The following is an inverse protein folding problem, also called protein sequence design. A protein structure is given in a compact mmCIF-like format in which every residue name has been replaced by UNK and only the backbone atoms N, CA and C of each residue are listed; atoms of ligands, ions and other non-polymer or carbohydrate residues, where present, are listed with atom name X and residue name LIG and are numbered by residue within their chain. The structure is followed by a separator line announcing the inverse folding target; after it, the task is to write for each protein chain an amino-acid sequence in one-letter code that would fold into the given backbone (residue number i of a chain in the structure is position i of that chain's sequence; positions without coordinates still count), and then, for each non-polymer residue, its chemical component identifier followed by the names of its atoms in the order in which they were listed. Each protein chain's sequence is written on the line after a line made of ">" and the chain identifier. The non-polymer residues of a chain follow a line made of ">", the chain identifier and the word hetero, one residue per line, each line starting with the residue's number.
data_IF_633303628864
#
_entry.id   IF_633303628864
#
_cell.length_a   1.000
_cell.length_b   1.000
_cell.length_c   1.000
_cell.angle_alpha   90.00
_cell.angle_beta   90.00
_cell.angle_gamma   90.00
#
_symmetry.space_group_name_H-M   'P 1'
#
loop_
_entity.id
_entity.type
_entity.pdbx_description
1 polymer ?
#
# COMPACT_ATOMS: atom_id res chain seq x y z
N UNK A 1 -8.65 -2.32 -3.02
CA UNK A 1 -9.42 -3.24 -2.26
C UNK A 1 -9.21 -4.51 -2.05
N UNK A 2 -9.21 -4.92 -3.19
CA UNK A 2 -7.83 -6.54 -3.15
C UNK A 2 -6.78 -6.63 -2.20
N UNK A 3 -5.73 -5.78 -2.07
CA UNK A 3 -4.85 -5.78 -1.60
C UNK A 3 -5.12 -5.72 0.01
N UNK A 4 -6.14 -5.00 0.46
CA UNK A 4 -6.60 -4.74 1.73
C UNK A 4 -6.60 -6.71 2.20
N UNK A 5 -7.84 -7.54 1.45
CA UNK A 5 -8.40 -8.46 1.36
C UNK A 5 -7.43 -9.87 2.08
N UNK A 6 -6.64 -9.56 0.87
CA UNK A 6 -4.89 -10.46 1.04
C UNK A 6 -4.29 -10.08 2.00
N UNK A 7 -3.85 -8.81 2.62
CA UNK A 7 -2.94 -8.15 4.01
C UNK A 7 -3.90 -9.26 5.26
N UNK A 8 -5.70 -9.03 5.27
CA UNK A 8 -6.33 -9.63 5.97
C UNK A 8 -5.96 -11.19 6.48
N UNK A 9 -6.33 -11.69 4.86
CA UNK A 9 -6.33 -13.03 4.71
C UNK A 9 -5.29 -13.42 5.55
N UNK A 10 -3.82 -12.86 4.63
CA UNK A 10 -3.02 -13.44 5.61
C UNK A 10 -2.56 -13.61 6.94
N UNK A 11 -3.18 -12.17 7.49
CA UNK A 11 -2.99 -11.82 8.56
C UNK A 11 -3.97 -12.82 9.66
N UNK A 12 -4.78 -13.70 9.18
CA UNK A 12 -5.98 -14.69 9.83
C UNK A 12 -5.51 -15.89 10.06
N UNK A 13 -4.49 -16.56 8.24
CA UNK A 13 -4.15 -17.55 8.59
C UNK A 13 -2.76 -18.04 9.45
N UNK A 14 -1.75 -16.76 9.53
CA UNK A 14 -0.78 -16.69 9.89
C UNK A 14 -0.90 -16.74 11.46
N UNK A 15 -2.02 -16.49 11.73
CA UNK A 15 -2.14 -15.88 13.59
C UNK A 15 -3.07 -17.29 13.75
N UNK A 16 -3.35 -17.74 12.84
CA UNK A 16 -4.73 -19.19 13.47
C UNK A 16 -5.64 -19.30 13.74
N UNK A 17 -6.34 -17.99 13.93
CA UNK A 17 -7.48 -17.58 14.36
C UNK A 17 -8.28 -18.63 14.69
N UNK A 18 -8.43 -19.00 13.06
CA UNK A 18 -9.89 -19.86 12.80
C UNK A 18 -8.94 -21.46 12.70
N UNK A 19 -7.45 -21.52 13.01
CA UNK A 19 -7.19 -23.31 13.38
C UNK A 19 -6.45 -23.72 11.82
N UNK A 20 -7.14 -24.48 11.29
CA UNK A 20 -7.04 -25.37 9.86
C UNK A 20 -8.51 -25.24 9.23
N UNK A 21 -9.05 -24.58 9.46
CA UNK A 21 -10.25 -24.04 8.69
C UNK A 21 -10.14 -22.66 7.40
N UNK A 22 -10.36 -23.68 6.00
CA UNK A 22 -10.57 -22.67 5.08
C UNK A 22 -11.34 -21.30 4.97
N UNK A 23 -10.59 -20.13 4.93
CA UNK A 23 -11.44 -19.00 4.86
C UNK A 23 -11.75 -18.95 3.54
N UNK A 24 -13.22 -18.45 3.05
CA UNK A 24 -13.46 -18.22 1.84
C UNK A 24 -12.88 -16.79 1.64
N UNK A 25 -12.49 -16.00 0.64
CA UNK A 25 -12.02 -14.89 0.27
C UNK A 25 -13.46 -13.85 0.81
N UNK A 26 -14.39 -14.11 0.40
CA UNK A 26 -16.09 -13.32 0.75
C UNK A 26 -16.08 -13.45 2.33
N UNK A 27 -15.73 -14.40 3.02
CA UNK A 27 -15.33 -13.94 4.56
C UNK A 27 -14.63 -12.59 4.99
N UNK A 28 -13.21 -12.63 4.44
CA UNK A 28 -12.05 -11.76 4.33
C UNK A 28 -13.14 -10.20 4.35
N UNK A 29 -13.99 -9.91 3.09
CA UNK A 29 -14.35 -8.91 2.83
C UNK A 29 -15.25 -8.45 3.80
N UNK A 30 -16.29 -9.74 4.63
CA UNK A 30 -16.82 -9.30 5.48
C UNK A 30 -16.71 -8.80 6.51
N UNK A 31 -15.16 -8.74 6.60
CA UNK A 31 -14.21 -8.32 7.92
C UNK A 31 -13.69 -7.14 7.41
N UNK A 32 -13.46 -6.74 5.92
CA UNK A 32 -12.75 -5.62 5.85
C UNK A 32 -14.10 -5.37 5.71
N UNK A 33 -15.53 -4.97 5.41
CA UNK A 33 -16.76 -4.25 5.77
C UNK A 33 -17.32 -3.90 7.11
N UNK A 34 -16.82 -4.74 7.92
CA UNK A 34 -16.78 -4.36 9.52
C UNK A 34 -15.97 -3.47 9.80
N UNK A 35 -15.14 -3.48 9.31
CA UNK A 35 -13.64 -2.79 9.87
C UNK A 35 -14.08 -0.87 8.79
N UNK A 36 -14.66 -0.86 7.94
CA UNK A 36 -15.48 0.23 6.80
C UNK A 36 -16.27 0.96 7.93
N UNK A 37 -17.42 0.05 8.75
CA UNK A 37 -18.35 0.24 9.74
C UNK A 37 -18.08 0.93 10.98
N UNK A 38 -16.86 0.17 11.56
CA UNK A 38 -16.17 0.72 12.75
C UNK A 38 -15.30 2.06 12.60
N UNK A 39 -15.41 2.41 11.02
CA UNK A 39 -14.29 4.21 10.87
C UNK A 39 -13.00 3.77 10.84
N UNK A 40 -12.16 2.91 10.81
CA UNK A 40 -11.06 2.28 10.84
C UNK A 40 -10.65 2.65 9.52
N UNK A 41 -11.54 3.10 8.47
CA UNK A 41 -10.89 3.61 7.11
C UNK A 41 -12.14 4.15 6.53
N UNK A 42 -12.25 4.51 5.55
CA UNK A 42 -13.12 4.89 4.58
C UNK A 42 -12.54 4.89 3.54
N UNK A 43 -13.71 5.15 2.31
CA UNK A 43 -13.42 4.97 0.95
C UNK A 43 -13.30 5.97 0.75
N UNK A 44 -12.28 6.18 -0.64
CA UNK A 44 -11.85 7.40 -1.27
C UNK A 44 -12.51 8.10 -2.09
N UNK A 45 -13.39 8.86 -2.22
CA UNK A 45 -14.41 9.38 -3.42
C UNK A 45 -13.38 9.42 -4.74
N UNK A 46 -14.31 8.61 -5.82
CA UNK A 46 -13.84 8.65 -7.38
C UNK A 46 -14.55 9.62 -7.62
N UNK A 47 -14.32 11.06 -8.33
CA UNK A 47 -15.36 11.76 -8.79
C UNK A 47 -16.11 11.42 -9.57
N UNK A 48 -17.28 10.69 -9.31
CA UNK A 48 -18.49 10.78 -10.39
C UNK A 48 -19.62 10.53 -9.65
N UNK A 49 -20.38 11.23 -10.08
CA UNK A 49 -21.84 11.78 -9.55
C UNK A 49 -22.58 10.33 -8.56
N UNK A 50 -23.04 10.92 -7.42
CA UNK A 50 -24.48 10.66 -7.15
C UNK A 50 -24.89 8.88 -6.28
N UNK A 51 -24.94 9.10 -4.94
CA UNK A 51 -26.06 8.73 -4.52
C UNK A 51 -25.04 8.41 -2.80
N UNK A 52 -26.13 9.24 -2.18
CA UNK A 52 -26.27 8.89 -0.67
C UNK A 52 -26.16 7.31 0.08
N UNK A 53 -25.72 6.40 -0.64
CA UNK A 53 -26.11 5.15 -0.04
C UNK A 53 -24.36 5.06 1.12
N UNK A 54 -24.81 4.06 2.16
CA UNK A 54 -23.66 3.07 3.16
C UNK A 54 -22.79 3.08 2.29
N UNK A 55 -21.51 3.28 2.29
CA UNK A 55 -20.46 2.56 1.83
C UNK A 55 -20.06 1.50 1.50
N UNK A 56 -20.13 0.36 0.61
CA UNK A 56 -19.78 -0.72 0.96
C UNK A 56 -18.44 -0.96 0.40
N UNK A 57 -17.66 -2.01 1.22
CA UNK A 57 -16.25 -2.90 0.56
C UNK A 57 -16.47 -3.54 -0.53
N UNK A 58 -15.56 -3.11 -1.45
CA UNK A 58 -15.26 -3.34 -2.75
C UNK A 58 -13.70 -4.14 -2.50
N UNK A 59 -13.96 -5.54 -3.01
CA UNK A 59 -12.80 -6.24 -3.15
C UNK A 59 -12.39 -6.19 -4.91
N UNK A 60 -12.05 -4.96 -5.32
CA UNK A 60 -11.25 -5.13 -6.41
C UNK A 60 -10.04 -4.03 -6.36
N UNK A 61 -9.43 -4.09 -7.16
CA UNK A 61 -8.18 -2.86 -7.43
C UNK A 61 -8.47 -1.86 -7.66
N UNK A 62 -9.78 -1.25 -8.22
CA UNK A 62 -9.54 -0.10 -8.74
C UNK A 62 -10.55 0.83 -7.37
N UNK A 63 -10.79 0.09 -6.21
CA UNK A 63 -11.53 0.45 -5.00
C UNK A 63 -10.63 0.82 -4.13
N UNK A 64 -10.21 2.27 -3.89
CA UNK A 64 -8.99 3.31 -2.51
C UNK A 64 -9.81 3.61 -1.47
N UNK A 65 -8.65 3.31 -0.31
CA UNK A 65 -9.45 3.22 0.54
C UNK A 65 -8.23 4.10 1.47
N UNK A 66 -8.55 4.73 2.57
CA UNK A 66 -7.28 5.52 3.46
C UNK A 66 -8.33 5.58 4.73
N UNK A 67 -7.29 5.01 5.85
CA UNK A 67 -7.39 5.30 7.14
C UNK A 67 -7.92 6.44 7.86
N UNK A 68 -8.88 6.54 8.81
CA UNK A 68 -9.57 7.14 9.42
C UNK A 68 -8.37 8.60 10.31
N UNK A 69 -8.30 9.57 10.12
CA UNK A 69 -7.44 9.96 11.02
C UNK A 69 -8.16 10.31 12.44
N UNK A 70 -7.57 9.41 13.49
CA UNK A 70 -7.64 9.93 14.66
C UNK A 70 -7.39 11.24 15.43
N UNK A 71 -8.56 11.90 15.61
CA UNK A 71 -7.75 13.60 16.18
C UNK A 71 -7.32 12.93 17.86
N UNK A 72 -5.91 13.43 17.43
CA UNK A 72 -5.04 13.05 18.37
C UNK A 72 -3.80 11.86 18.34
N UNK A 73 -3.89 11.36 16.93
CA UNK A 73 -2.87 10.34 16.55
C UNK A 73 -1.91 11.18 15.66
N UNK A 74 -1.37 12.64 15.62
CA UNK A 74 -0.19 13.31 14.93
C UNK A 74 0.69 12.23 14.11
N UNK A 75 0.59 11.75 13.11
CA UNK A 75 1.64 11.47 12.44
C UNK A 75 2.99 10.73 13.09
N UNK A 76 2.90 9.21 12.67
CA UNK A 76 3.58 8.31 12.42
C UNK A 76 3.75 7.92 10.94
N UNK A 77 2.51 8.57 9.90
CA UNK A 77 3.02 7.97 8.92
C UNK A 77 3.27 9.28 7.77
N UNK A 78 4.39 9.34 8.21
CA UNK A 78 5.28 11.08 7.95
C UNK A 78 6.65 10.29 7.35
N UNK A 79 6.97 8.92 7.72
CA UNK A 79 8.57 9.18 6.80
C UNK A 79 8.61 7.41 5.71
N UNK A 80 8.01 7.58 5.04
CA UNK A 80 8.61 7.35 3.59
C UNK A 80 7.89 7.75 2.56
N UNK A 81 8.69 8.97 2.23
CA UNK A 81 8.65 9.34 0.68
C UNK A 81 9.91 10.35 0.89
N UNK A 82 11.02 9.51 0.52
CA UNK A 82 11.93 10.16 0.04
C UNK A 82 12.12 9.29 -1.88
N UNK A 83 11.87 11.14 -2.10
CA UNK A 83 11.54 10.98 -3.60
C UNK A 83 13.07 10.44 -4.09
N UNK A 84 13.51 9.09 -4.39
CA UNK A 84 14.04 8.69 -5.12
C UNK A 84 13.57 9.28 -6.75
N UNK A 85 14.82 10.11 -7.07
CA UNK A 85 14.00 10.65 -8.48
C UNK A 85 15.01 9.52 -8.94
N UNK A 86 14.93 8.50 -10.10
CA UNK A 86 15.56 8.11 -11.20
C UNK A 86 16.82 8.65 -11.56
N UNK A 87 17.42 8.81 -10.71
CA UNK A 87 18.79 9.20 -11.14
C UNK A 87 19.37 8.77 -12.30
N UNK A 88 19.27 9.36 -13.80
CA UNK A 88 19.76 8.85 -15.33
C UNK A 88 21.13 9.18 -14.76
N UNK A 89 22.04 7.81 -14.48
CA UNK A 89 23.62 7.57 -14.82
C UNK A 89 23.37 6.14 -15.88
N UNK A 90 23.70 6.84 -17.42
CA UNK A 90 24.47 5.87 -18.50
C UNK A 90 25.44 6.99 -18.63
N UNK A 91 26.90 6.50 -18.53
CA UNK A 91 28.00 6.83 -19.31
C UNK A 91 28.65 7.89 -18.87
N UNK A 92 29.83 7.83 -17.94
CA UNK A 92 31.03 8.36 -17.61
C UNK A 92 31.94 8.66 -18.83
N UNK A 93 32.26 10.07 -19.31
CA UNK A 93 32.97 10.47 -19.72
C UNK A 93 33.54 11.89 -19.34
N UNK A 94 34.68 11.77 -18.96
CA UNK A 94 35.99 12.46 -19.12
C UNK A 94 37.59 12.07 -19.07
N UNK A 95 37.89 13.04 -19.67
CA UNK A 95 38.97 12.24 -20.38
C UNK A 95 40.23 12.41 -19.93
N UNK A 96 41.17 11.27 -20.80
CA UNK A 96 42.73 11.07 -20.67
C UNK A 96 43.71 12.32 -19.74
N UNK A 97 44.73 11.70 -19.19
CA UNK A 97 46.00 12.41 -19.17
C UNK A 97 47.31 11.47 -19.12
N UNK A 98 48.37 11.04 -20.37
CA UNK A 98 49.49 10.51 -19.89
C UNK A 98 50.32 11.05 -19.03
N UNK A 99 51.20 9.76 -18.43
CA UNK A 99 51.97 9.89 -18.30
C UNK A 99 53.10 8.43 -17.66
N UNK A 100 53.85 8.47 -18.91
CA UNK A 100 55.39 7.89 -18.81
C UNK A 100 55.64 6.58 -18.48
N UNK A 101 56.34 5.39 -18.62
CA UNK A 101 56.58 4.24 -18.05
C UNK A 101 58.25 3.93 -18.84
N UNK A 102 59.16 4.09 -17.98
CA UNK A 102 60.64 4.43 -17.97
C UNK A 102 61.00 2.66 -18.23
N UNK A 103 61.86 2.79 -18.90
CA UNK A 103 63.15 1.44 -19.26
C UNK A 103 62.92 -0.18 -18.73
N UNK A 104 63.26 -1.21 -19.63
CA UNK A 104 64.21 -2.06 -19.51
C UNK A 104 64.79 -1.77 -20.85
#
# INVERSE_FOLDING_TARGET
>A
GSEAVDVIFSHLIQNKYFGDVDIPRSKVVRVCQALMDYKVFEAVPTKVFGKDKKPTFEDSSCSLYRFTTVPGQESQSGKENKLYSPSRYSGALFKSSDIKSASL
#
